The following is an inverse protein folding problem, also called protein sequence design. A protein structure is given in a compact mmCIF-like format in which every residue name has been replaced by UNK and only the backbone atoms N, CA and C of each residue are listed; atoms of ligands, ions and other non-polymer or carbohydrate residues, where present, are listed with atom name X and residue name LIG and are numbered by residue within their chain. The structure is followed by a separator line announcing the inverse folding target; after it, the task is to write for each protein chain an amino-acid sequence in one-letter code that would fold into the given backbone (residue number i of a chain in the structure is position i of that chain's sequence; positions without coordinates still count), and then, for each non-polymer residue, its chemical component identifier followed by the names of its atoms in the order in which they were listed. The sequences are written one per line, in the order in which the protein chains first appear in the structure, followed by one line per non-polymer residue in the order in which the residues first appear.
data_IF_625139265627
#
_entry.id   IF_625139265627
#
_cell.length_a   1.000
_cell.length_b   1.000
_cell.length_c   1.000
_cell.angle_alpha   90.00
_cell.angle_beta   90.00
_cell.angle_gamma   90.00
#
_symmetry.space_group_name_H-M   'P 1'
#
loop_
_entity.id
_entity.type
_entity.pdbx_description
1 polymer ?
#
# COMPACT_ATOMS: atom_id res chain seq x y z
N UNK A 1 12.08 8.75 6.60
CA UNK A 1 10.62 9.17 6.85
C UNK A 1 10.39 10.14 6.29
N UNK A 2 10.34 11.08 6.01
CA UNK A 2 9.34 12.17 5.34
C UNK A 2 9.16 11.58 3.80
N UNK A 3 10.59 10.75 3.27
CA UNK A 3 9.90 10.65 1.97
C UNK A 3 8.82 9.44 1.81
N UNK A 4 8.74 8.43 2.54
CA UNK A 4 8.29 7.41 3.15
C UNK A 4 6.20 8.30 3.10
N UNK A 5 6.07 9.21 3.71
CA UNK A 5 4.88 9.80 4.05
C UNK A 5 4.47 10.73 2.70
N UNK A 6 5.80 11.40 2.26
CA UNK A 6 5.03 11.88 0.52
C UNK A 6 4.86 10.78 0.14
N UNK A 7 5.06 9.45 -0.39
CA UNK A 7 4.49 8.35 -1.06
C UNK A 7 3.46 7.77 -0.65
N UNK A 8 3.01 8.04 0.61
CA UNK A 8 1.75 7.75 1.62
C UNK A 8 1.08 9.04 0.78
N UNK A 9 0.61 10.16 0.86
CA UNK A 9 -0.09 10.97 0.40
C UNK A 9 0.06 11.46 -0.98
N UNK A 10 0.84 11.20 -1.66
CA UNK A 10 0.85 10.92 -3.27
C UNK A 10 -0.09 9.64 -3.23
N UNK A 11 -0.07 8.37 -2.89
CA UNK A 11 -0.48 7.25 -3.35
C UNK A 11 -1.39 7.36 -3.01
N UNK A 12 -2.26 7.55 -2.06
CA UNK A 12 -3.92 8.12 -1.14
C UNK A 12 -4.25 9.11 -2.07
N UNK A 13 -3.82 10.17 -2.26
CA UNK A 13 -4.44 11.48 -2.99
C UNK A 13 -4.50 11.09 -4.71
N UNK A 14 -3.76 10.63 -5.52
CA UNK A 14 -3.78 9.93 -6.68
C UNK A 14 -4.99 8.98 -7.14
N UNK A 15 -4.89 8.03 -6.06
CA UNK A 15 -6.02 7.14 -5.94
C UNK A 15 -6.99 7.18 -5.44
N UNK A 16 -7.24 7.99 -4.86
CA UNK A 16 -8.36 8.80 -4.50
C UNK A 16 -9.09 9.34 -5.59
N UNK A 17 -8.53 10.09 -6.04
CA UNK A 17 -8.88 10.92 -7.28
C UNK A 17 -9.35 10.24 -8.54
N UNK A 18 -8.64 9.30 -8.63
CA UNK A 18 -8.93 8.25 -9.91
C UNK A 18 -9.93 7.53 -9.54
N UNK A 19 -10.06 6.89 -8.31
CA UNK A 19 -11.31 5.73 -8.07
C UNK A 19 -12.68 7.31 -7.64
N UNK A 20 -12.53 8.42 -7.37
CA UNK A 20 -13.87 9.09 -7.33
C UNK A 20 -14.47 9.78 -8.18
N UNK A 21 -13.42 10.30 -9.39
CA UNK A 21 -13.45 11.22 -10.17
C UNK A 21 -13.83 10.40 -12.10
N UNK A 22 -12.87 9.26 -11.65
CA UNK A 22 -13.25 8.49 -12.74
C UNK A 22 -12.85 7.02 -12.98
N UNK A 23 -13.12 6.12 -12.21
CA UNK A 23 -13.53 4.72 -12.07
C UNK A 23 -15.09 4.32 -11.29
N UNK A 24 -15.77 5.13 -11.55
CA UNK A 24 -17.08 4.95 -11.19
C UNK A 24 -17.30 4.78 -9.32
N UNK A 25 -17.28 5.83 -8.74
CA UNK A 25 -17.00 6.24 -7.37
C UNK A 25 -18.25 5.17 -6.59
N UNK A 26 -18.16 4.75 -5.49
CA UNK A 26 -19.29 3.73 -4.45
C UNK A 26 -19.55 4.39 -3.12
N UNK A 27 -18.71 6.05 -3.38
CA UNK A 27 -19.15 6.97 -1.90
C UNK A 27 -17.20 6.85 -1.64
N UNK A 28 -17.47 8.71 -1.19
CA UNK A 28 -16.21 8.96 -0.78
C UNK A 28 -15.94 8.35 -0.03
N UNK A 29 -15.76 7.74 1.48
CA UNK A 29 -15.07 6.98 2.39
C UNK A 29 -14.37 5.68 1.92
N UNK A 30 -15.33 5.13 1.00
CA UNK A 30 -14.64 3.80 0.63
C UNK A 30 -13.53 4.23 -0.85
N UNK A 31 -13.54 5.07 -1.06
CA UNK A 31 -12.48 5.70 -1.92
C UNK A 31 -11.76 5.80 -1.63
N UNK A 32 -11.40 6.80 -0.60
CA UNK A 32 -10.30 7.19 0.25
C UNK A 32 -9.96 5.77 1.51
N UNK A 33 -10.77 5.18 1.75
CA UNK A 33 -10.20 3.39 2.29
C UNK A 33 -9.31 2.84 1.90
N UNK A 34 -9.47 3.05 0.01
CA UNK A 34 -9.06 2.47 -1.40
C UNK A 34 -7.52 3.08 -1.78
N UNK A 35 -8.06 4.36 -1.70
CA UNK A 35 -6.88 5.41 -1.83
C UNK A 35 -5.79 5.26 -0.07
N UNK A 36 -6.19 5.06 0.79
CA UNK A 36 -5.47 5.35 2.25
C UNK A 36 -4.95 3.46 1.67
N UNK A 37 -5.44 2.57 1.72
CA UNK A 37 -4.39 1.29 0.92
C UNK A 37 -3.62 1.23 0.00
N UNK A 38 -3.56 2.00 -1.31
CA UNK A 38 -2.41 2.26 -2.04
C UNK A 38 -1.23 3.15 -1.35
N UNK A 39 -1.74 4.33 -0.86
CA UNK A 39 -0.73 4.95 -0.67
C UNK A 39 0.12 4.51 0.35
N UNK A 40 -0.41 3.71 1.65
CA UNK A 40 0.28 2.77 2.35
C UNK A 40 1.09 1.55 1.90
N UNK A 41 0.44 1.28 1.10
CA UNK A 41 1.49 0.35 0.27
C UNK A 41 2.79 0.58 0.01
N UNK A 42 2.25 1.94 -0.71
CA UNK A 42 3.77 3.05 -1.53
C UNK A 42 4.85 3.27 -0.24
N UNK A 43 3.96 4.28 0.68
CA UNK A 43 4.59 4.17 2.06
C UNK A 43 5.45 3.03 2.42
N UNK A 44 4.49 2.03 2.68
CA UNK A 44 5.38 1.32 3.85
C UNK A 44 6.64 0.38 2.78
N UNK A 45 6.47 -0.02 0.99
CA UNK A 45 6.96 -0.16 0.38
C UNK A 45 8.41 0.17 0.67
N UNK A 46 8.83 1.55 0.44
CA UNK A 46 9.55 2.51 0.56
C UNK A 46 10.19 2.40 1.66
N UNK A 47 9.44 2.57 3.21
CA UNK A 47 10.21 2.89 4.22
C UNK A 47 10.78 1.48 4.93
N UNK A 48 10.44 0.24 4.19
CA UNK A 48 10.88 -1.31 4.35
C UNK A 48 11.78 -1.63 3.21
N UNK A 49 12.25 -0.79 1.99
CA UNK A 49 12.91 -1.11 1.20
C UNK A 49 14.09 -0.34 1.68
N UNK A 50 14.84 -0.64 2.44
CA UNK A 50 16.02 -0.31 3.86
C UNK A 50 17.03 -1.45 3.70
N UNK A 51 18.26 -1.68 3.95
CA UNK A 51 19.38 -2.76 4.46
C UNK A 51 18.93 -3.19 5.84
N UNK A 52 18.49 -2.22 6.70
CA UNK A 52 18.27 -2.33 7.76
C UNK A 52 17.41 -3.34 8.37
N UNK A 53 16.52 -3.78 7.55
CA UNK A 53 15.26 -4.56 7.71
C UNK A 53 15.42 -5.86 7.03
N UNK A 54 15.21 -7.01 7.41
CA UNK A 54 16.03 -8.50 6.92
C UNK A 54 14.29 -9.00 6.31
N UNK A 55 14.68 -9.57 5.18
CA UNK A 55 13.66 -10.29 4.31
C UNK A 55 12.16 -10.10 5.31
N UNK A 56 12.55 -11.73 6.39
CA UNK A 56 11.08 -12.14 6.83
C UNK A 56 10.76 -10.68 7.87
N UNK A 57 11.49 -9.81 8.22
CA UNK A 57 10.96 -8.05 9.02
C UNK A 57 9.78 -7.40 7.88
N UNK A 58 10.37 -7.54 6.40
CA UNK A 58 9.88 -6.46 5.62
C UNK A 58 8.35 -7.58 5.36
N UNK A 59 8.33 -8.88 5.27
CA UNK A 59 7.50 -9.69 5.15
C UNK A 59 6.23 -9.44 6.45
N UNK A 60 6.81 -9.52 7.27
CA UNK A 60 5.57 -9.49 8.56
C UNK A 60 5.12 -8.79 9.06
N UNK A 61 5.79 -7.13 8.64
CA UNK A 61 5.44 -5.77 8.52
C UNK A 61 4.14 -5.30 7.42
N UNK A 62 4.81 -5.88 6.36
CA UNK A 62 3.59 -5.78 5.33
C UNK A 62 2.33 -6.60 5.89
N UNK A 63 2.03 -7.93 6.28
CA UNK A 63 1.44 -8.51 6.49
C UNK A 63 0.43 -8.05 7.51
N UNK A 64 1.23 -7.45 8.64
CA UNK A 64 0.39 -6.37 9.55
C UNK A 64 -0.36 -5.29 8.92
N UNK A 65 0.21 -4.23 7.96
CA UNK A 65 -0.52 -3.36 7.40
C UNK A 65 -2.05 -4.09 6.81
N UNK A 66 -1.87 -5.43 6.18
CA UNK A 66 -2.69 -5.59 5.23
C UNK A 66 -3.47 -5.98 6.69
N UNK A 67 -3.52 -6.98 7.67
CA UNK A 67 -4.27 -7.18 9.11
C UNK A 67 -5.17 -5.98 9.22
N UNK A 68 -4.60 -4.89 9.45
CA UNK A 68 -4.59 -3.19 9.76
C UNK A 68 -6.06 -2.99 8.75
N UNK A 69 -5.63 -2.77 7.68
CA UNK A 69 -6.36 -2.82 6.56
C UNK A 69 -7.60 -3.33 6.32
N UNK A 70 -7.50 -4.61 6.89
CA UNK A 70 -9.01 -5.81 6.35
C UNK A 70 -9.60 -5.22 7.97
N UNK A 71 -8.60 -5.24 9.10
CA UNK A 71 -9.57 -4.46 10.63
C UNK A 71 -10.46 -3.47 10.17
N UNK A 72 -9.54 -2.35 9.20
CA UNK A 72 -10.71 -0.87 9.49
C UNK A 72 -11.77 -1.59 8.45
N UNK A 73 -11.19 -2.13 7.32
CA UNK A 73 -12.49 -2.49 6.33
C UNK A 73 -13.47 -3.49 6.79
N UNK A 74 -13.48 -4.09 7.98
CA UNK A 74 -14.37 -5.13 8.25
C UNK A 74 -14.97 -3.98 9.33
N UNK A 75 -14.57 -3.66 9.98
CA UNK A 75 -15.14 -2.56 11.26
C UNK A 75 -15.97 -1.32 10.29
N UNK A 76 -15.67 -0.40 9.52
CA UNK A 76 -16.49 0.87 8.63
C UNK A 76 -17.04 0.25 7.20
N UNK A 77 -17.17 -0.76 6.97
CA UNK A 77 -17.68 -1.59 6.01
C UNK A 77 -17.67 -3.14 5.78
N UNK A 78 -17.77 -3.94 4.71
CA UNK A 78 -18.65 -5.22 4.83
C UNK A 78 -17.20 -5.80 3.93
N UNK A 79 -16.97 -7.51 4.36
CA UNK A 79 -15.94 -8.26 3.99
C UNK A 79 -15.66 -8.00 2.32
N UNK A 80 -16.72 -7.91 1.60
CA UNK A 80 -16.45 -7.73 0.17
C UNK A 80 -15.86 -6.63 -0.39
N UNK A 81 -15.96 -5.54 0.31
CA UNK A 81 -15.63 -3.90 0.06
C UNK A 81 -14.08 -4.33 0.87
N UNK A 82 -13.61 -5.04 2.29
CA UNK A 82 -12.24 -5.11 2.68
C UNK A 82 -11.51 -5.65 1.67
N UNK A 83 -11.71 -6.95 0.44
CA UNK A 83 -11.04 -7.64 -0.19
C UNK A 83 -10.29 -6.63 -0.99
N UNK A 84 -10.87 -5.56 -1.71
CA UNK A 84 -10.02 -4.69 -2.86
C UNK A 84 -8.62 -4.22 -2.25
N UNK A 85 -9.17 -3.46 -0.90
CA UNK A 85 -8.13 -2.98 -0.35
C UNK A 85 -6.72 -4.24 -0.58
N UNK A 86 -6.33 -4.88 0.54
CA UNK A 86 -5.17 -5.82 0.32
C UNK A 86 -5.04 -6.16 -1.38
N UNK A 87 -6.05 -6.36 -2.12
CA UNK A 87 -4.86 -6.50 -3.54
C UNK A 87 -4.46 -5.09 -4.18
N UNK A 88 -4.96 -4.29 -3.45
CA UNK A 88 -4.23 -3.11 -3.81
C UNK A 88 -3.20 -2.11 -3.47
N UNK A 89 -2.83 -2.98 -2.16
CA UNK A 89 -1.84 -2.95 -1.12
C UNK A 89 -0.84 -4.05 -1.82
N UNK A 90 -1.22 -4.83 -1.84
CA UNK A 90 -0.29 -6.08 -2.73
C UNK A 90 0.50 -5.95 -3.63
N UNK A 91 -0.38 -5.56 -5.00
CA UNK A 91 -0.27 -5.28 -5.92
C UNK A 91 0.90 -3.85 -6.28
N UNK A 92 1.08 -3.00 -5.08
CA UNK A 92 1.69 -1.94 -4.90
C UNK A 92 3.10 -2.43 -4.59
N UNK A 93 3.23 -3.54 -3.76
CA UNK A 93 4.32 -4.62 -2.84
C UNK A 93 5.15 -5.18 -4.00
N UNK A 94 4.24 -5.96 -4.85
CA UNK A 94 5.10 -6.55 -5.69
C UNK A 94 5.81 -5.71 -6.90
N UNK A 95 4.33 -4.34 -7.60
CA UNK A 95 5.19 -3.80 -8.42
C UNK A 95 6.72 -3.09 -7.72
N UNK A 96 6.30 -2.60 -6.92
CA UNK A 96 7.55 -2.45 -5.89
C UNK A 96 8.94 -2.54 -6.18
N UNK A 97 8.50 -3.77 -5.32
CA UNK A 97 10.04 -4.84 -5.54
C UNK A 97 10.01 -5.23 -6.61
N UNK A 98 9.85 -5.64 -7.68
CA UNK A 98 10.32 -5.66 -8.58
C UNK A 98 10.73 -4.79 -9.48
N UNK A 99 10.17 -3.58 -9.36
CA UNK A 99 11.31 -2.23 -10.31
C UNK A 99 12.17 -2.07 -9.54
N UNK A 100 12.78 -2.55 -7.75
CA UNK A 100 13.35 -2.27 -7.30
C UNK A 100 14.80 -3.52 -7.38
N UNK A 101 14.42 -5.09 -7.87
CA UNK A 101 15.46 -5.90 -8.33
C UNK A 101 15.94 -5.67 -9.38
N UNK A 102 15.38 -4.72 -10.08
CA UNK A 102 16.21 -4.01 -11.69
C UNK A 102 17.26 -3.11 -11.12
N UNK A 103 17.50 -2.40 -9.67
CA UNK A 103 18.32 -1.15 -9.72
C UNK A 103 19.08 -1.84 -8.71
N UNK A 104 20.82 -1.77 -9.54
CA UNK A 104 21.91 -2.54 -8.97
C UNK A 104 21.88 -1.68 -7.41
N UNK A 105 21.27 -0.92 -7.02
CA UNK A 105 21.37 -0.52 -5.45
C UNK A 105 21.28 -0.77 -4.40
N UNK A 106 20.47 -1.93 -4.57
CA UNK A 106 19.26 -2.16 -3.57
C UNK A 106 19.88 -2.77 -3.01
N UNK A 107 18.77 -3.41 -2.00
CA UNK A 107 18.90 -4.90 -0.80
C UNK A 107 19.29 -6.04 -1.78
N UNK A 108 18.43 -6.77 -2.66
CA UNK A 108 17.93 -7.75 -2.70
C UNK A 108 18.63 -8.99 -3.45
N UNK A 109 20.28 -8.47 -3.66
CA UNK A 109 21.10 -8.92 -4.42
C UNK A 109 22.13 -9.44 -3.40
N UNK A 110 22.23 -9.53 -2.06
CA UNK A 110 22.96 -10.00 -1.42
C UNK A 110 22.63 -11.08 -0.13
#
# INVERSE_FOLDING_TARGET
MQRALLYFIAGTAISFLLNHYLLGSQGWQLDLYYGAAFGSAWGMAYFLDDLKFTLPQKLGISFLGIAVLVGVGLLFFNVEMAVPSVIKFSMVFVAYYLIASFRSSKSLRN
#
